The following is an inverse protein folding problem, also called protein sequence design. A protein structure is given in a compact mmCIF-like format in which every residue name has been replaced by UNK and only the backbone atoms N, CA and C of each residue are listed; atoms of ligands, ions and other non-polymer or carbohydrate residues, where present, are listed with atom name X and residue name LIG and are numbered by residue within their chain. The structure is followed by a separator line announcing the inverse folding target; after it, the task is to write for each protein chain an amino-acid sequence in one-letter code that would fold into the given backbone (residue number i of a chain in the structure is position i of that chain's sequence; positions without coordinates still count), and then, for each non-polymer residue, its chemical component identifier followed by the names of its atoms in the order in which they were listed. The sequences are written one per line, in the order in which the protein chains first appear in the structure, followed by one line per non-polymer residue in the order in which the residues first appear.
data_IF_420840953660
#
_entry.id   IF_420840953660
#
_cell.length_a   1.000
_cell.length_b   1.000
_cell.length_c   1.000
_cell.angle_alpha   90.00
_cell.angle_beta   90.00
_cell.angle_gamma   90.00
#
_symmetry.space_group_name_H-M   'P 1'
#
loop_
_entity.id
_entity.type
_entity.pdbx_description
1 polymer ?
#
# COMPACT_ATOMS: atom_id res chain seq x y z
N UNK A 1 -13.95 -11.23 -9.11
CA UNK A 1 -13.23 -12.96 -8.87
C UNK A 1 -12.20 -12.29 -7.79
N UNK A 2 -12.13 -12.26 -6.55
CA UNK A 2 -11.35 -12.36 -5.47
C UNK A 2 -10.18 -13.82 -5.49
N UNK A 3 -9.33 -14.04 -6.35
CA UNK A 3 -8.71 -15.46 -6.24
C UNK A 3 -7.93 -15.18 -4.84
N UNK A 4 -8.31 -16.50 -3.87
CA UNK A 4 -8.13 -16.42 -2.48
C UNK A 4 -6.70 -16.54 -2.47
N UNK A 5 -6.32 -15.54 -1.12
CA UNK A 5 -4.54 -15.38 -0.99
C UNK A 5 -3.66 -16.38 -0.97
N UNK A 6 -4.41 -17.72 -0.78
CA UNK A 6 -3.28 -19.01 -0.98
C UNK A 6 -2.65 -19.25 -2.07
N UNK A 7 -3.89 -18.55 -2.97
CA UNK A 7 -3.80 -19.53 -4.81
C UNK A 7 -2.89 -18.36 -5.12
N UNK A 8 -2.65 -16.84 -4.60
CA UNK A 8 -1.83 -16.14 -5.04
C UNK A 8 -0.39 -16.44 -4.03
N UNK A 9 -0.45 -16.34 -3.22
CA UNK A 9 0.71 -16.95 -2.38
C UNK A 9 1.65 -18.15 -3.03
N UNK A 10 0.64 -19.27 -3.41
CA UNK A 10 1.41 -20.31 -3.65
C UNK A 10 2.05 -19.87 -5.65
N UNK A 11 1.21 -19.54 -6.15
CA UNK A 11 1.47 -18.98 -7.29
C UNK A 11 3.20 -18.37 -7.52
N UNK A 12 2.92 -17.38 -7.05
CA UNK A 12 4.04 -16.41 -6.18
C UNK A 12 5.33 -16.97 -6.06
N UNK A 13 5.03 -17.43 -4.30
CA UNK A 13 6.17 -18.20 -4.31
C UNK A 13 7.02 -19.33 -5.13
N UNK A 14 6.10 -19.86 -5.88
CA UNK A 14 6.96 -21.12 -7.14
C UNK A 14 7.76 -20.67 -7.69
N UNK A 15 6.76 -19.51 -8.30
CA UNK A 15 7.32 -18.49 -9.59
C UNK A 15 8.44 -17.84 -9.01
N UNK A 16 8.43 -16.96 -7.56
CA UNK A 16 9.51 -16.29 -7.47
C UNK A 16 10.57 -16.82 -7.23
N UNK A 17 10.17 -18.52 -6.51
CA UNK A 17 11.67 -19.35 -6.26
C UNK A 17 12.52 -19.55 -7.35
N UNK A 18 11.51 -19.95 -8.33
CA UNK A 18 12.13 -20.65 -10.13
C UNK A 18 13.13 -19.23 -10.59
N UNK A 19 12.43 -17.85 -10.51
CA UNK A 19 13.41 -16.80 -10.93
C UNK A 19 14.57 -16.24 -10.11
N UNK A 20 14.43 -16.44 -8.96
CA UNK A 20 15.28 -16.17 -8.44
C UNK A 20 16.53 -17.11 -7.97
N UNK A 21 16.00 -18.50 -8.52
CA UNK A 21 17.39 -19.36 -8.88
C UNK A 21 18.49 -19.31 -10.28
N UNK A 22 17.61 -18.37 -11.13
CA UNK A 22 19.06 -17.76 -12.27
C UNK A 22 19.85 -17.00 -11.99
N UNK A 23 19.80 -15.62 -11.24
CA UNK A 23 20.74 -14.84 -10.54
C UNK A 23 20.19 -14.44 -9.91
N UNK A 24 20.92 -13.69 -8.32
CA UNK A 24 20.70 -12.98 -7.60
C UNK A 24 20.48 -11.57 -8.42
N UNK A 25 19.91 -10.75 -8.01
CA UNK A 25 19.85 -9.52 -8.59
C UNK A 25 21.27 -8.95 -8.12
N UNK A 26 22.02 -7.95 -9.07
CA UNK A 26 22.86 -7.51 -8.83
C UNK A 26 22.74 -6.73 -7.51
N UNK A 27 23.58 -5.45 -7.28
CA UNK A 27 23.80 -4.65 -6.74
C UNK A 27 22.80 -3.31 -7.33
N UNK A 28 23.36 -3.70 -8.82
CA UNK A 28 22.78 -2.60 -10.08
C UNK A 28 21.38 -2.60 -10.39
N UNK A 29 21.12 -3.69 -10.28
CA UNK A 29 19.27 -4.14 -10.84
C UNK A 29 18.84 -3.64 -9.72
N UNK A 30 18.99 -3.81 -8.27
CA UNK A 30 18.25 -2.89 -7.46
C UNK A 30 18.45 -1.73 -7.30
N UNK A 31 19.50 -0.90 -7.13
CA UNK A 31 19.72 0.35 -7.38
C UNK A 31 19.37 0.98 -8.60
N UNK A 32 18.78 0.67 -10.01
CA UNK A 32 17.63 0.44 -10.91
C UNK A 32 15.85 0.66 -10.42
N UNK A 33 15.48 -0.33 -9.55
CA UNK A 33 13.89 -0.27 -9.17
C UNK A 33 14.00 0.88 -7.71
N UNK A 34 15.24 1.51 -7.24
CA UNK A 34 14.60 2.34 -5.57
C UNK A 34 15.28 4.06 -6.66
N UNK A 35 16.00 4.11 -7.13
CA UNK A 35 16.72 5.25 -7.95
C UNK A 35 15.69 6.13 -9.12
N UNK A 36 14.55 5.23 -9.51
CA UNK A 36 13.55 5.76 -10.89
C UNK A 36 12.62 6.84 -9.96
N UNK A 37 13.39 8.16 -9.43
CA UNK A 37 12.59 8.78 -8.59
C UNK A 37 10.91 9.18 -9.48
N UNK A 38 10.08 8.98 -9.24
CA UNK A 38 8.70 9.52 -10.57
C UNK A 38 8.76 11.30 -9.69
N UNK A 39 9.26 12.09 -10.17
CA UNK A 39 9.07 13.68 -10.74
C UNK A 39 8.07 13.28 -11.57
N UNK A 40 7.12 14.52 -11.68
CA UNK A 40 6.34 14.54 -12.89
C UNK A 40 6.78 14.81 -14.31
N UNK A 41 8.01 14.98 -14.74
CA UNK A 41 8.56 14.73 -16.16
C UNK A 41 8.88 12.98 -16.40
N UNK A 42 9.38 12.20 -15.16
CA UNK A 42 8.99 11.29 -15.41
C UNK A 42 7.67 9.60 -15.56
N UNK A 43 6.69 10.59 -15.02
CA UNK A 43 5.66 9.51 -15.48
C UNK A 43 5.40 10.05 -16.88
N UNK A 44 5.53 10.77 -18.08
CA UNK A 44 5.59 11.25 -18.91
C UNK A 44 6.52 10.27 -19.72
N UNK A 45 7.67 10.07 -18.92
CA UNK A 45 9.01 9.30 -19.82
C UNK A 45 8.19 7.97 -19.80
N UNK A 46 7.32 7.51 -18.61
CA UNK A 46 6.99 6.17 -18.68
C UNK A 46 5.77 5.61 -19.71
N UNK A 47 5.39 6.55 -20.13
CA UNK A 47 4.28 6.77 -21.44
C UNK A 47 4.63 6.80 -22.80
N UNK A 48 5.74 7.12 -22.90
CA UNK A 48 6.66 7.32 -24.02
C UNK A 48 7.10 6.41 -24.47
N UNK A 49 6.60 5.41 -25.61
CA UNK A 49 7.15 4.24 -26.59
C UNK A 49 8.54 3.93 -26.55
N UNK A 50 9.23 3.30 -25.61
CA UNK A 50 10.49 3.08 -26.07
C UNK A 50 10.75 2.11 -27.08
N UNK A 51 11.81 1.90 -27.67
CA UNK A 51 12.29 0.72 -28.37
C UNK A 51 12.36 -0.55 -27.51
N UNK A 52 13.01 -0.93 -26.62
CA UNK A 52 13.16 -1.70 -25.61
C UNK A 52 11.44 -2.21 -24.42
N UNK A 53 11.11 -0.98 -24.74
CA UNK A 53 9.63 -1.26 -24.24
C UNK A 53 8.56 -1.85 -24.93
N UNK A 54 8.85 -1.52 -26.11
CA UNK A 54 7.42 -2.45 -26.90
C UNK A 54 7.85 -3.27 -27.66
N UNK A 55 9.31 -3.39 -27.93
CA UNK A 55 9.61 -4.79 -28.05
C UNK A 55 9.71 -6.31 -26.81
N UNK A 56 10.44 -6.19 -25.64
CA UNK A 56 10.33 -6.44 -24.90
C UNK A 56 9.02 -6.84 -23.93
N UNK A 57 8.10 -5.92 -24.12
CA UNK A 57 7.14 -6.26 -23.46
C UNK A 57 5.83 -6.95 -24.17
N UNK A 58 5.92 -6.69 -25.42
CA UNK A 58 5.31 -7.67 -26.07
C UNK A 58 5.38 -8.60 -26.38
N UNK A 59 6.92 -9.26 -26.21
CA UNK A 59 7.87 -10.50 -26.63
C UNK A 59 6.80 -11.57 -24.99
N UNK A 60 7.31 -10.49 -24.44
CA UNK A 60 6.64 -11.16 -22.15
C UNK A 60 5.36 -11.19 -22.55
N UNK A 61 4.25 -10.61 -22.99
CA UNK A 61 3.46 -10.82 -23.21
C UNK A 61 2.43 -11.76 -23.87
N UNK A 62 3.56 -12.26 -24.89
CA UNK A 62 2.66 -13.22 -25.90
C UNK A 62 3.37 -14.65 -25.13
N UNK A 63 4.16 -14.84 -24.66
CA UNK A 63 4.94 -15.55 -24.04
C UNK A 63 4.04 -16.39 -22.83
N UNK A 64 3.91 -15.24 -22.23
CA UNK A 64 2.47 -15.71 -21.01
C UNK A 64 1.57 -15.72 -21.44
N UNK A 65 1.10 -15.54 -22.48
CA UNK A 65 -0.49 -15.98 -22.96
C UNK A 65 -0.29 -17.18 -23.98
N UNK A 66 0.74 -17.24 -24.22
CA UNK A 66 1.17 -18.67 -25.07
C UNK A 66 0.97 -19.87 -23.56
N UNK A 67 1.77 -19.82 -22.44
CA UNK A 67 1.90 -20.46 -21.23
C UNK A 67 0.65 -20.63 -20.64
N UNK A 68 -0.43 -19.56 -20.42
CA UNK A 68 -1.55 -19.42 -20.10
C UNK A 68 -2.34 -18.66 -20.61
N UNK A 69 -3.32 -19.25 -21.66
CA UNK A 69 -4.29 -18.48 -22.60
C UNK A 69 -5.78 -18.11 -21.16
N UNK A 70 -5.86 -18.61 -20.40
CA UNK A 70 -6.84 -18.92 -19.68
C UNK A 70 -6.77 -17.51 -18.94
N UNK A 71 -5.84 -16.28 -18.65
CA UNK A 71 -5.78 -15.22 -17.83
C UNK A 71 -5.37 -14.01 -18.98
N UNK A 72 -5.68 -12.88 -19.02
CA UNK A 72 -5.41 -11.58 -19.81
C UNK A 72 -3.79 -11.50 -19.14
N UNK A 73 -2.72 -11.10 -20.35
CA UNK A 73 -1.26 -10.68 -19.33
C UNK A 73 -1.64 -9.37 -19.96
N UNK A 74 -0.70 -8.35 -19.18
CA UNK A 74 -0.20 -7.05 -19.15
C UNK A 74 1.01 -7.30 -20.00
N UNK A 75 1.08 -6.14 -20.57
CA UNK A 75 2.50 -6.61 -21.06
C UNK A 75 3.86 -5.48 -19.64
N UNK A 76 3.36 -4.34 -19.08
CA UNK A 76 4.20 -3.80 -18.03
C UNK A 76 2.94 -3.88 -17.05
N UNK A 77 3.44 -3.39 -15.74
CA UNK A 77 2.70 -2.83 -15.03
C UNK A 77 2.93 -1.41 -14.58
N UNK A 78 2.16 -0.57 -13.73
CA UNK A 78 2.11 0.65 -13.29
C UNK A 78 1.99 1.69 -14.38
N UNK A 79 1.18 1.25 -15.71
CA UNK A 79 0.27 1.40 -16.95
C UNK A 79 -0.51 2.92 -16.08
N UNK A 80 -0.10 4.11 -16.64
CA UNK A 80 -1.30 4.90 -16.22
C UNK A 80 -2.16 5.02 -17.83
N UNK A 81 -3.53 5.66 -17.42
CA UNK A 81 -4.18 5.60 -19.07
C UNK A 81 -3.64 6.45 -19.89
N UNK A 82 -3.49 5.67 -20.61
CA UNK A 82 -3.02 6.89 -22.04
C UNK A 82 -3.91 7.25 -22.73
N UNK A 83 -3.68 9.00 -22.95
CA UNK A 83 -4.65 9.53 -23.75
C UNK A 83 -4.63 8.97 -25.15
N UNK A 84 -5.40 9.15 -26.22
CA UNK A 84 -6.82 8.88 -26.10
C UNK A 84 -7.59 8.12 -25.64
N UNK A 85 -6.72 6.64 -25.41
CA UNK A 85 -7.04 5.36 -24.82
C UNK A 85 -7.49 4.67 -23.81
N UNK A 86 -7.34 5.40 -22.71
CA UNK A 86 -7.01 5.56 -21.19
C UNK A 86 -7.38 3.84 -20.76
N UNK A 87 -6.57 2.88 -21.62
CA UNK A 87 -6.57 1.82 -21.56
C UNK A 87 -5.84 1.25 -20.42
N UNK A 88 -5.23 2.19 -19.45
CA UNK A 88 -4.73 1.80 -17.88
C UNK A 88 -4.96 0.37 -17.45
N UNK A 89 -3.81 -0.56 -17.20
CA UNK A 89 -4.09 -1.58 -16.90
C UNK A 89 -4.47 -1.75 -15.26
N UNK A 90 -3.19 -0.96 -14.75
CA UNK A 90 -3.11 -0.93 -13.29
C UNK A 90 -2.82 0.32 -12.77
N UNK A 91 -2.24 0.57 -11.85
CA UNK A 91 -1.97 1.89 -11.07
C UNK A 91 -0.75 1.50 -10.25
N UNK A 92 -0.15 2.48 -10.26
CA UNK A 92 0.82 2.80 -8.46
C UNK A 92 1.04 3.77 -7.96
N UNK A 93 -0.37 3.41 -7.16
CA UNK A 93 -0.66 5.24 -6.00
C UNK A 93 0.18 4.94 -4.50
N UNK A 94 1.08 6.12 -4.50
CA UNK A 94 1.98 6.34 -3.43
C UNK A 94 1.28 7.43 -2.26
N UNK A 95 0.04 7.88 -2.20
CA UNK A 95 -0.74 8.48 -1.78
C UNK A 95 -0.41 8.30 -0.11
N UNK A 96 -0.06 9.82 0.48
CA UNK A 96 0.25 9.17 2.24
C UNK A 96 1.57 9.23 2.40
N UNK A 97 2.23 8.91 1.40
CA UNK A 97 4.12 8.52 0.90
C UNK A 97 4.75 9.24 0.16
N UNK A 98 4.63 9.34 -1.05
CA UNK A 98 5.77 9.96 -2.02
C UNK A 98 4.57 11.95 -2.94
N UNK A 99 3.38 11.67 -2.39
CA UNK A 99 2.82 12.45 -3.21
C UNK A 99 1.00 12.37 -2.37
N UNK A 100 0.75 13.52 -1.99
CA UNK A 100 -0.87 13.79 -1.67
C UNK A 100 -0.88 13.27 -0.01
N UNK A 101 -2.15 13.50 0.27
CA UNK A 101 -2.80 13.04 1.39
C UNK A 101 -3.54 11.65 1.20
N UNK A 102 -3.37 10.61 1.62
CA UNK A 102 -4.59 9.50 1.56
C UNK A 102 -5.64 10.02 1.68
N UNK A 103 -6.35 10.75 2.26
CA UNK A 103 -7.94 11.21 1.73
C UNK A 103 -8.20 11.91 0.72
N UNK A 104 -6.69 12.11 -0.23
CA UNK A 104 -6.95 12.59 -1.90
C UNK A 104 -7.28 11.19 -2.96
N UNK A 105 -7.54 10.16 -2.39
CA UNK A 105 -7.93 9.09 -3.25
C UNK A 105 -9.11 8.96 -3.54
N UNK A 106 -10.16 8.92 -2.47
CA UNK A 106 -11.77 9.03 -2.66
C UNK A 106 -11.69 10.41 -4.35
N UNK A 107 -11.09 11.19 -3.96
CA UNK A 107 -11.64 12.83 -5.15
C UNK A 107 -10.85 12.24 -6.02
N UNK A 108 -9.49 11.57 -6.20
CA UNK A 108 -8.95 10.94 -7.24
C UNK A 108 -10.23 9.87 -7.85
N UNK A 109 -10.77 9.36 -7.52
CA UNK A 109 -11.54 7.80 -8.12
C UNK A 109 -12.69 8.60 -8.32
N UNK A 110 -13.32 10.42 -8.31
CA UNK A 110 -14.29 10.87 -8.39
C UNK A 110 -14.00 11.06 -10.14
N UNK A 111 -12.55 11.75 -9.87
CA UNK A 111 -11.88 12.45 -10.73
C UNK A 111 -11.23 11.29 -12.12
N UNK A 112 -10.81 10.45 -11.51
CA UNK A 112 -10.09 9.33 -12.61
C UNK A 112 -10.26 8.04 -12.45
N UNK A 113 -11.65 7.68 -12.38
CA UNK A 113 -11.82 6.54 -11.78
C UNK A 113 -10.62 5.32 -12.52
N UNK A 114 -10.68 5.31 -13.52
CA UNK A 114 -9.85 4.53 -14.17
C UNK A 114 -8.46 4.48 -13.39
N UNK A 115 -8.29 5.03 -12.71
CA UNK A 115 -6.62 4.86 -12.10
C UNK A 115 -6.99 4.34 -10.89
N UNK A 116 -8.51 3.79 -10.56
CA UNK A 116 -8.29 2.90 -8.79
C UNK A 116 -9.17 1.82 -9.80
N UNK A 117 -9.17 1.46 -10.56
CA UNK A 117 -9.36 0.39 -11.25
C UNK A 117 -9.01 -0.98 -10.63
N UNK A 118 -7.41 -1.39 -10.84
CA UNK A 118 -6.94 -2.03 -10.24
C UNK A 118 -5.31 -1.47 -9.76
N UNK A 119 -5.06 -0.88 -8.51
CA UNK A 119 -3.82 -0.31 -7.92
C UNK A 119 -3.28 -1.40 -7.58
N UNK A 120 -2.25 -2.23 -8.14
CA UNK A 120 -0.74 -2.68 -8.23
C UNK A 120 0.18 -2.75 -7.29
N UNK A 121 0.34 -1.07 -6.79
CA UNK A 121 1.35 -1.12 -5.86
C UNK A 121 0.63 0.29 -5.15
N UNK A 122 1.09 0.26 -3.74
CA UNK A 122 0.72 1.23 -3.01
C UNK A 122 1.71 0.66 -1.28
N UNK A 123 2.00 1.68 -0.85
CA UNK A 123 2.78 1.32 0.61
C UNK A 123 3.52 2.40 1.24
N UNK A 124 4.58 2.65 2.08
CA UNK A 124 5.49 3.60 2.62
C UNK A 124 6.58 2.38 3.28
N UNK A 125 8.05 3.10 3.46
CA UNK A 125 8.67 2.33 4.07
C UNK A 125 8.72 2.97 5.86
N UNK A 126 9.40 1.43 5.95
CA UNK A 126 9.46 1.92 7.83
C UNK A 126 10.89 0.94 7.79
N UNK A 127 11.35 1.24 8.94
CA UNK A 127 12.64 0.78 9.35
C UNK A 127 12.24 -0.23 10.01
N UNK A 128 12.75 -1.66 9.98
CA UNK A 128 12.46 -3.20 10.64
C UNK A 128 13.03 -2.99 11.85
N UNK A 129 12.68 -3.05 13.21
CA UNK A 129 13.40 -3.55 14.43
C UNK A 129 15.03 -4.71 14.29
N UNK A 130 15.70 -4.18 13.64
CA UNK A 130 16.58 -5.41 13.34
C UNK A 130 17.85 -4.96 13.59
N UNK A 131 18.60 -5.43 14.41
CA UNK A 131 20.14 -5.21 15.06
C UNK A 131 21.19 -4.88 13.82
N UNK A 132 21.35 -5.79 13.07
CA UNK A 132 22.59 -5.65 12.03
C UNK A 132 22.27 -4.02 11.16
N UNK A 133 21.07 -3.62 11.21
CA UNK A 133 20.25 -2.04 10.66
C UNK A 133 20.70 -0.99 11.74
N UNK A 134 20.63 -1.26 13.16
CA UNK A 134 21.00 -0.74 14.02
C UNK A 134 22.04 -0.52 14.41
N UNK A 135 23.53 -1.36 14.29
CA UNK A 135 24.46 -1.14 14.40
C UNK A 135 25.59 -0.48 13.42
N UNK A 136 25.00 -0.83 12.17
CA UNK A 136 25.50 -0.16 10.99
C UNK A 136 25.67 1.38 11.16
N UNK A 137 24.40 1.60 11.41
CA UNK A 137 23.86 2.79 11.09
C UNK A 137 24.25 3.94 12.80
N UNK A 138 25.11 3.04 13.65
CA UNK A 138 24.97 4.02 14.46
C UNK A 138 24.47 3.95 15.63
N UNK A 139 23.05 3.62 15.55
CA UNK A 139 21.74 3.74 16.67
C UNK A 139 21.96 4.05 17.90
N UNK A 140 22.52 3.78 18.70
CA UNK A 140 23.68 3.72 19.65
C UNK A 140 23.71 5.41 20.25
N UNK A 141 24.15 6.08 18.92
CA UNK A 141 24.06 7.80 18.91
C UNK A 141 23.44 8.19 18.60
N UNK A 142 21.75 7.85 18.57
CA UNK A 142 20.69 8.24 17.79
C UNK A 142 20.40 9.85 18.50
N UNK A 143 20.17 11.10 18.37
CA UNK A 143 19.50 11.00 16.63
C UNK A 143 21.14 11.41 15.55
N UNK A 144 22.13 10.81 16.03
CA UNK A 144 23.62 11.39 15.20
C UNK A 144 23.71 10.02 14.26
N UNK A 145 22.98 9.41 13.74
CA UNK A 145 23.04 8.09 13.33
C UNK A 145 23.58 8.46 11.71
N UNK A 146 23.86 7.54 11.16
CA UNK A 146 24.67 7.28 9.42
C UNK A 146 23.46 7.39 8.98
N UNK A 147 23.13 8.15 8.36
CA UNK A 147 21.89 8.36 7.08
C UNK A 147 22.41 7.99 5.84
N UNK A 148 23.92 8.11 5.19
CA UNK A 148 24.29 7.66 3.98
C UNK A 148 24.15 6.07 4.07
N UNK A 149 24.80 5.44 5.57
CA UNK A 149 24.32 3.68 5.26
C UNK A 149 22.77 3.42 5.65
N UNK A 150 22.07 4.25 5.87
CA UNK A 150 21.00 3.73 5.85
C UNK A 150 20.60 3.84 4.32
N UNK A 151 20.64 5.14 3.72
CA UNK A 151 19.84 5.20 2.08
C UNK A 151 21.43 4.06 1.27
N UNK A 152 22.00 4.08 1.13
CA UNK A 152 23.11 3.59 0.25
C UNK A 152 22.98 1.87 0.49
N UNK A 153 23.60 1.27 1.87
CA UNK A 153 23.38 0.19 1.78
C UNK A 153 21.94 -0.43 2.41
N UNK A 154 20.92 0.24 2.81
CA UNK A 154 19.87 -0.68 3.20
C UNK A 154 18.25 0.16 2.69
N UNK A 155 18.69 0.80 2.15
CA UNK A 155 17.72 1.30 0.76
C UNK A 155 17.04 2.53 1.62
N UNK A 156 17.11 3.01 2.89
CA UNK A 156 16.15 4.44 3.39
C UNK A 156 15.95 5.23 2.05
N UNK A 157 14.78 5.40 2.06
CA UNK A 157 14.68 7.21 1.41
C UNK A 157 14.08 8.20 2.82
N UNK A 158 15.30 8.77 2.87
CA UNK A 158 15.52 9.24 4.34
C UNK A 158 14.82 10.61 4.50
N UNK A 159 14.97 11.34 3.46
CA UNK A 159 14.00 12.55 3.25
C UNK A 159 12.02 12.33 3.53
N UNK A 160 11.81 10.83 2.82
CA UNK A 160 10.31 11.02 3.11
C UNK A 160 10.28 10.07 4.55
N UNK A 161 11.15 9.35 5.10
CA UNK A 161 11.43 8.70 6.28
C UNK A 161 10.97 9.77 7.41
N UNK A 162 12.00 10.89 6.69
CA UNK A 162 11.97 11.98 8.48
C UNK A 162 11.05 12.94 8.02
N UNK A 163 10.37 13.18 6.67
CA UNK A 163 9.20 13.92 6.49
C UNK A 163 7.75 13.25 7.32
N UNK A 164 7.82 12.06 7.31
CA UNK A 164 6.70 10.93 7.97
C UNK A 164 6.89 10.57 9.28
N UNK A 165 7.61 10.54 9.50
CA UNK A 165 8.49 10.06 11.53
C UNK A 165 9.69 11.31 11.47
N UNK A 166 9.45 12.51 11.76
CA UNK A 166 10.13 13.09 12.18
C UNK A 166 11.19 12.96 12.90
N UNK A 167 12.91 13.06 13.18
CA UNK A 167 13.26 12.86 14.67
C UNK A 167 13.71 14.38 14.74
N UNK A 168 13.16 14.02 16.72
CA UNK A 168 13.55 15.22 17.75
C UNK A 168 14.45 15.08 18.56
N UNK A 169 15.07 15.89 18.91
CA UNK A 169 16.23 15.61 20.06
C UNK A 169 15.83 14.88 20.93
N UNK A 170 14.63 14.84 21.50
CA UNK A 170 14.11 13.73 22.49
C UNK A 170 14.08 12.28 21.99
N UNK A 171 13.81 12.04 20.97
CA UNK A 171 13.42 10.71 20.33
C UNK A 171 14.73 9.74 20.19
N UNK A 172 14.63 8.92 20.70
CA UNK A 172 15.24 7.03 20.47
C UNK A 172 14.97 6.48 19.34
N UNK A 173 16.06 5.62 19.04
CA UNK A 173 16.37 4.58 17.43
C UNK A 173 14.89 4.06 17.63
N UNK A 174 14.64 3.63 18.88
CA UNK A 174 13.10 2.47 19.05
C UNK A 174 11.93 3.32 18.45
N UNK A 175 12.13 4.83 19.16
CA UNK A 175 11.07 5.15 19.01
C UNK A 175 10.52 5.88 17.37
N UNK A 176 11.69 5.83 16.73
CA UNK A 176 11.71 6.01 15.60
C UNK A 176 11.28 5.30 14.66
N UNK A 177 12.32 4.18 14.76
CA UNK A 177 11.60 2.45 14.40
C UNK A 177 9.97 2.34 14.50
N UNK A 178 9.59 2.34 15.97
CA UNK A 178 7.96 3.02 16.18
C UNK A 178 7.47 3.27 15.44
N UNK A 179 7.53 4.89 15.29
CA UNK A 179 6.91 5.92 14.49
C UNK A 179 6.91 5.16 12.84
N UNK A 180 8.28 5.37 12.36
CA UNK A 180 7.74 4.56 10.66
C UNK A 180 6.94 3.65 10.36
N UNK A 181 7.13 2.72 11.67
CA UNK A 181 5.88 1.14 11.30
C UNK A 181 4.65 1.68 11.58
N UNK A 182 4.33 2.58 12.38
CA UNK A 182 2.81 3.22 12.64
C UNK A 182 2.44 3.72 11.47
N UNK A 183 3.59 5.17 10.74
CA UNK A 183 2.89 5.51 9.65
C UNK A 183 2.89 4.79 8.47
N UNK A 184 3.79 3.06 8.15
CA UNK A 184 3.70 2.40 7.37
C UNK A 184 2.36 1.73 7.73
N UNK A 185 1.97 1.28 8.92
CA UNK A 185 0.54 1.04 8.96
C UNK A 185 -0.57 1.87 8.33
N UNK A 186 -0.81 2.76 8.84
CA UNK A 186 -1.26 3.73 8.52
C UNK A 186 -1.79 4.00 7.31
N UNK A 187 -1.02 4.45 6.46
CA UNK A 187 -1.00 4.18 5.06
C UNK A 187 -1.43 2.90 4.42
N UNK A 188 -0.95 2.09 5.24
CA UNK A 188 -1.52 0.60 4.56
C UNK A 188 -3.13 0.20 4.57
N UNK A 189 -3.25 0.64 5.89
CA UNK A 189 -5.20 0.59 6.59
C UNK A 189 -5.54 1.15 5.71
N UNK A 190 -5.55 2.49 5.28
CA UNK A 190 -6.28 3.26 5.11
C UNK A 190 -6.57 3.57 3.94
N UNK A 191 -5.68 3.25 2.97
CA UNK A 191 -5.49 3.14 1.26
C UNK A 191 -6.44 1.54 0.93
N UNK A 192 -6.21 0.84 1.56
CA UNK A 192 -7.19 -0.54 2.18
C UNK A 192 -8.54 -0.42 1.82
N UNK A 193 -8.79 0.13 3.04
CA UNK A 193 -10.05 1.21 3.41
C UNK A 193 -10.97 1.29 2.67
N UNK A 194 -10.43 2.34 2.19
CA UNK A 194 -10.24 3.29 1.13
C UNK A 194 -10.75 2.69 -0.37
N UNK A 195 -10.12 1.88 -0.72
CA UNK A 195 -9.97 0.81 -2.02
C UNK A 195 -11.46 0.09 -2.10
N UNK A 196 -11.49 -0.40 -0.91
CA UNK A 196 -12.97 -1.21 -0.27
C UNK A 196 -13.96 -0.53 -0.40
N UNK A 197 -14.20 0.85 -0.01
CA UNK A 197 -15.08 0.95 -0.09
C UNK A 197 -15.64 1.77 -1.04
N UNK A 198 -14.50 1.63 -2.23
CA UNK A 198 -14.86 1.60 -3.61
C UNK A 198 -15.12 0.54 -4.41
N UNK A 199 -15.72 -0.80 -3.76
CA UNK A 199 -15.71 -1.46 -4.13
C UNK A 199 -16.33 -2.05 -6.22
N UNK A 200 -16.36 -2.19 -6.66
CA UNK A 200 -16.17 -2.14 -8.05
C UNK A 200 -16.82 -1.12 -8.52
N UNK A 201 -17.15 0.41 -8.20
CA UNK A 201 -17.24 1.19 -8.52
C UNK A 201 -16.52 2.80 -8.18
N UNK A 202 -14.93 2.26 -8.45
CA UNK A 202 -14.17 1.55 -9.57
C UNK A 202 -13.96 0.78 -9.53
N UNK A 203 -13.18 0.50 -7.88
CA UNK A 203 -11.86 -0.73 -8.19
C UNK A 203 -12.59 -2.33 -7.62
N UNK A 204 -12.02 -2.81 -8.61
CA UNK A 204 -12.21 -4.41 -8.52
C UNK A 204 -10.91 -5.22 -8.09
N UNK A 205 -9.88 -4.24 -7.31
CA UNK A 205 -8.38 -4.60 -6.95
C UNK A 205 -7.33 -4.26 -6.79
N UNK A 206 -6.54 -4.42 -5.45
CA UNK A 206 -5.44 -3.86 -5.23
C UNK A 206 -4.37 -5.26 -4.82
N UNK A 207 -3.48 -4.43 -4.61
CA UNK A 207 -1.94 -5.14 -4.44
C UNK A 207 -1.14 -4.39 -3.11
N UNK A 208 -0.79 -4.59 -2.30
CA UNK A 208 0.07 -4.07 -1.50
C UNK A 208 1.73 -4.43 -1.33
N UNK A 209 2.23 -3.03 -1.67
CA UNK A 209 3.48 -3.40 -1.60
C UNK A 209 4.68 -2.79 -0.77
N UNK A 210 5.31 -3.92 -0.26
CA UNK A 210 5.68 -5.39 -0.80
C UNK A 210 5.54 -6.15 0.64
N UNK A 211 5.54 -7.56 0.20
CA UNK A 211 5.34 -8.81 1.18
C UNK A 211 6.47 -8.52 2.32
N UNK A 212 7.71 -9.17 2.17
CA UNK A 212 8.64 -9.95 2.72
C UNK A 212 9.64 -9.13 1.57
N UNK A 213 10.93 -8.81 2.68
CA UNK A 213 12.60 -8.65 2.10
C UNK A 213 13.37 -9.76 2.02
N UNK A 214 13.97 -10.01 1.51
CA UNK A 214 15.25 -10.67 1.30
C UNK A 214 16.33 -10.33 1.96
N UNK A 215 16.50 -9.58 1.93
CA UNK A 215 17.68 -8.59 2.85
C UNK A 215 17.58 -7.67 4.10
N UNK A 216 18.11 -7.44 4.98
CA UNK A 216 18.56 -6.74 6.20
C UNK A 216 18.13 -5.24 5.22
N UNK A 217 16.94 -4.69 5.10
CA UNK A 217 16.62 -3.47 4.07
C UNK A 217 15.82 -2.51 4.94
N UNK A 218 15.20 -1.01 4.81
CA UNK A 218 14.43 -0.43 5.03
C UNK A 218 13.66 -0.19 4.14
N UNK A 219 12.51 -1.04 3.76
CA UNK A 219 11.75 -1.12 2.78
C UNK A 219 9.93 -0.42 2.95
N UNK A 220 9.61 -1.15 2.46
CA UNK A 220 8.08 -0.99 1.98
C UNK A 220 7.37 -2.37 2.35
N UNK A 221 7.87 -3.74 3.07
CA UNK A 221 7.90 -4.51 3.40
C UNK A 221 7.08 -4.66 4.74
N UNK A 222 6.10 -5.64 5.02
CA UNK A 222 5.40 -5.79 5.52
C UNK A 222 5.94 -6.40 6.78
N UNK A 223 6.85 -7.23 5.76
CA UNK A 223 7.61 -8.59 7.00
C UNK A 223 9.21 -8.40 6.78
N UNK A 224 10.29 -8.07 8.21
CA UNK A 224 11.77 -7.83 7.35
C UNK A 224 12.28 -9.51 6.36
N UNK A 225 13.38 -9.20 6.49
CA UNK A 225 13.60 -10.73 5.92
C UNK A 225 14.14 -11.69 7.11
N UNK A 226 14.04 -11.43 7.96
CA UNK A 226 13.83 -12.84 9.37
C UNK A 226 12.59 -13.21 9.31
N UNK A 227 11.30 -12.49 8.11
CA UNK A 227 10.42 -12.99 8.32
C UNK A 227 9.28 -12.51 9.86
N UNK A 228 10.02 -11.53 10.46
CA UNK A 228 9.36 -10.94 11.87
C UNK A 228 8.51 -9.44 11.06
N UNK A 229 7.34 -9.75 12.02
CA UNK A 229 6.26 -8.86 11.06
C UNK A 229 6.53 -7.53 12.02
N UNK A 230 6.26 -6.30 11.11
CA UNK A 230 6.32 -5.38 11.34
C UNK A 230 4.62 -4.76 11.64
N UNK A 231 4.48 -3.65 12.23
CA UNK A 231 2.95 -3.06 12.89
C UNK A 231 2.18 -3.07 11.88
N UNK A 232 2.47 -2.89 10.12
CA UNK A 232 1.73 -3.22 9.46
C UNK A 232 1.12 -4.33 8.56
N UNK A 233 1.94 -5.72 9.34
CA UNK A 233 1.20 -6.95 9.28
C UNK A 233 -0.42 -6.71 9.93
N UNK A 234 -0.61 -6.21 11.20
CA UNK A 234 -2.00 -6.11 11.80
C UNK A 234 -2.75 -5.25 11.11
N UNK A 235 -2.27 -4.44 10.47
CA UNK A 235 -2.90 -3.45 9.89
C UNK A 235 -3.70 -3.85 8.61
N UNK A 236 -2.50 -4.86 7.79
CA UNK A 236 -2.94 -5.41 6.42
C UNK A 236 -4.25 -6.52 6.89
N UNK A 237 -3.97 -7.21 7.99
CA UNK A 237 -4.96 -8.27 8.11
C UNK A 237 -6.61 -7.58 8.77
N UNK A 238 -6.52 -6.59 9.16
CA UNK A 238 -7.27 -5.88 10.26
C UNK A 238 -8.22 -5.34 8.71
N UNK A 239 -7.60 -4.55 8.08
CA UNK A 239 -8.70 -4.03 6.69
C UNK A 239 -8.67 -4.97 5.70
N UNK A 240 -8.14 -6.10 5.62
CA UNK A 240 -8.64 -7.36 4.67
C UNK A 240 -9.05 -8.23 5.69
N UNK A 241 -10.11 -8.05 6.66
CA UNK A 241 -11.15 -9.09 6.96
C UNK A 241 -12.20 -8.79 5.99
N UNK A 242 -13.17 -10.36 6.31
CA UNK A 242 -14.11 -10.57 5.14
C UNK A 242 -15.28 -9.18 5.78
N UNK A 243 -15.36 -9.02 6.70
CA UNK A 243 -16.17 -7.67 7.17
C UNK A 243 -15.69 -6.92 7.37
N UNK A 244 -15.87 -5.08 7.17
CA UNK A 244 -15.00 -4.16 7.82
C UNK A 244 -16.16 -2.91 8.03
N UNK A 245 -15.58 -2.30 9.29
CA UNK A 245 -16.59 -0.80 9.02
C UNK A 245 -15.77 -0.13 8.74
N UNK A 246 -15.60 0.91 7.79
CA UNK A 246 -14.99 1.58 7.60
C UNK A 246 -15.71 3.30 7.50
N UNK A 247 -15.24 4.24 8.49
CA UNK A 247 -15.38 5.99 9.00
C UNK A 247 -14.20 6.70 7.67
N UNK A 248 -15.27 7.61 7.02
CA UNK A 248 -14.62 8.71 6.41
C UNK A 248 -13.92 9.25 7.20
N UNK A 249 -12.67 9.02 7.79
CA UNK A 249 -11.88 10.06 8.77
C UNK A 249 -10.65 9.73 8.29
N UNK A 250 -9.90 10.23 7.12
CA UNK A 250 -8.62 10.24 6.74
C UNK A 250 -7.63 11.25 6.70
N UNK A 251 -8.54 12.40 7.21
CA UNK A 251 -7.32 14.09 7.47
C UNK A 251 -7.02 13.55 8.85
N UNK A 252 -6.02 13.80 9.07
CA UNK A 252 -5.21 14.02 10.16
C UNK A 252 -5.83 14.81 11.28
N UNK A 253 -6.55 15.80 10.52
CA UNK A 253 -6.95 17.33 11.48
C UNK A 253 -8.26 17.48 11.08
N UNK A 254 -9.37 17.70 12.36
CA UNK A 254 -10.88 17.42 12.20
C UNK A 254 -10.91 19.23 12.18
N UNK A 255 -11.44 19.69 11.37
CA UNK A 255 -12.44 21.11 11.49
C UNK A 255 -13.13 21.14 12.88
N UNK A 256 -13.18 22.37 13.82
CA UNK A 256 -13.64 22.69 14.82
C UNK A 256 -15.23 22.99 14.66
N UNK A 257 -16.55 22.57 15.35
CA UNK A 257 -18.16 21.95 14.76
C UNK A 257 -18.35 20.99 14.46
N UNK A 258 -19.14 21.09 13.82
CA UNK A 258 -20.40 19.66 13.23
C UNK A 258 -19.33 19.18 12.25
N UNK A 259 -19.11 17.88 12.38
CA UNK A 259 -18.40 17.32 11.47
C UNK A 259 -19.42 16.12 11.27
N UNK A 260 -19.30 15.53 9.39
CA UNK A 260 -20.09 14.73 9.01
C UNK A 260 -19.29 13.97 8.74
N UNK A 261 -19.39 12.28 9.12
CA UNK A 261 -18.60 11.35 8.34
C UNK A 261 -19.27 10.18 7.83
N UNK A 262 -19.15 9.95 7.04
CA UNK A 262 -19.95 8.72 6.52
C UNK A 262 -19.38 7.04 7.00
N UNK A 263 -19.81 6.20 7.34
CA UNK A 263 -19.95 5.80 7.83
C UNK A 263 -20.01 4.49 6.69
N UNK A 264 -19.28 2.70 6.74
CA UNK A 264 -19.58 2.11 5.28
C UNK A 264 -19.19 0.75 5.76
N UNK A 265 -20.26 0.30 5.56
CA UNK A 265 -20.11 -1.50 6.06
C UNK A 265 -19.35 -2.21 5.18
N UNK A 266 -18.18 -2.83 4.42
CA UNK A 266 -17.88 -3.59 3.60
C UNK A 266 -17.69 -5.33 3.93
N UNK A 267 -18.80 -5.55 2.98
CA UNK A 267 -18.83 -7.10 3.15
C UNK A 267 -18.28 -7.95 1.93
N UNK A 268 -17.18 -9.03 2.33
CA UNK A 268 -16.99 -9.87 1.11
C UNK A 268 -17.57 -10.87 1.07
N UNK A 269 -18.35 -11.25 2.39
CA UNK A 269 -19.13 -12.51 2.68
C UNK A 269 -20.38 -12.64 1.49
N UNK A 270 -20.25 -13.87 0.88
CA UNK A 270 -21.51 -14.44 -0.39
C UNK A 270 -22.85 -14.89 0.39
N UNK A 271 -23.51 -14.38 1.98
CA UNK A 271 -24.10 -14.29 2.57
C UNK A 271 -24.69 -13.06 3.07
N UNK A 272 -25.73 -12.94 3.51
CA UNK A 272 -26.44 -11.65 3.94
C UNK A 272 -26.11 -11.31 5.14
N UNK A 273 -25.91 -10.69 5.58
CA UNK A 273 -25.65 -10.35 7.47
C UNK A 273 -27.21 -10.01 7.48
N UNK A 274 -28.08 -10.57 8.46
CA UNK A 274 -29.08 -10.24 8.64
C UNK A 274 -29.36 -9.87 10.56
N UNK A 275 -30.22 -8.80 10.67
CA UNK A 275 -30.22 -7.91 11.88
C UNK A 275 -29.23 -7.42 12.79
N UNK A 276 -28.00 -6.96 11.94
CA UNK A 276 -26.69 -6.90 12.53
C UNK A 276 -26.90 -5.63 13.15
N UNK A 277 -26.46 -5.25 14.68
CA UNK A 277 -26.15 -4.10 15.18
C UNK A 277 -24.81 -3.62 15.09
N UNK A 278 -24.71 -2.23 14.59
CA UNK A 278 -23.41 -1.28 14.42
C UNK A 278 -22.96 -0.32 15.57
N UNK A 279 -22.40 -0.32 16.15
CA UNK A 279 -22.59 0.79 16.99
C UNK A 279 -21.13 1.25 17.20
N UNK A 280 -21.63 3.04 17.27
CA UNK A 280 -20.19 3.92 16.98
C UNK A 280 -20.07 4.84 18.29
N UNK A 281 -18.52 5.04 18.56
CA UNK A 281 -18.68 5.56 19.77
C UNK A 281 -17.03 6.27 19.31
N UNK A 282 -17.82 8.06 20.14
CA UNK A 282 -16.90 8.68 19.43
C UNK A 282 -16.46 9.31 20.79
N UNK A 283 -15.28 9.37 21.38
CA UNK A 283 -14.60 9.83 22.59
C UNK A 283 -13.61 11.33 22.62
N UNK A 284 -13.52 12.36 22.99
CA UNK A 284 -12.90 13.11 23.11
C UNK A 284 -12.51 13.89 24.25
N UNK A 285 -11.16 14.54 24.00
CA UNK A 285 -10.70 14.36 25.51
C UNK A 285 -11.73 16.05 26.14
N UNK A 286 -11.72 15.92 27.49
CA UNK A 286 -12.79 16.45 28.47
C UNK A 286 -14.41 16.92 27.43
N UNK A 287 -14.97 15.71 26.91
CA UNK A 287 -16.19 15.73 26.35
C UNK A 287 -16.82 14.13 26.74
N UNK A 288 -18.03 14.32 26.86
CA UNK A 288 -19.11 13.09 27.11
C UNK A 288 -18.67 12.44 25.99
N UNK A 289 -18.75 10.45 26.23
CA UNK A 289 -18.98 9.50 25.29
C UNK A 289 -20.32 9.72 24.56
N UNK A 290 -19.85 10.16 22.97
CA UNK A 290 -21.14 9.89 21.65
C UNK A 290 -21.31 8.52 21.51
N UNK A 291 -22.50 7.88 21.50
CA UNK A 291 -23.02 6.82 21.11
C UNK A 291 -24.15 7.25 20.24
N UNK A 292 -23.75 6.09 18.95
CA UNK A 292 -24.99 5.59 17.82
C UNK A 292 -24.88 4.34 17.86
N UNK A 293 -26.52 3.95 16.97
CA UNK A 293 -26.23 2.86 16.82
C UNK A 293 -26.96 2.38 15.62
N UNK A 294 -26.74 1.57 14.78
CA UNK A 294 -27.47 1.17 13.25
C UNK A 294 -28.06 -0.24 13.47
N UNK A 295 -28.85 -0.32 13.28
CA UNK A 295 -29.16 -2.04 12.87
C UNK A 295 -30.22 -2.32 11.85
N UNK A 296 -29.52 -3.13 11.05
CA UNK A 296 -30.00 -3.41 9.30
C UNK A 296 -29.13 -4.56 8.81
N UNK A 297 -29.71 -4.81 7.67
CA UNK A 297 -29.10 -6.15 7.20
C UNK A 297 -28.29 -5.76 5.53
N UNK A 298 -27.51 -6.72 5.88
CA UNK A 298 -26.27 -6.10 4.81
C UNK A 298 -25.77 -7.13 3.99
N UNK A 299 -26.27 -6.72 2.97
CA UNK A 299 -25.79 -7.40 1.29
C UNK A 299 -24.78 -8.46 1.24
N UNK A 300 -24.69 -9.52 0.80
CA UNK A 300 -23.28 -10.10 0.25
C UNK A 300 -22.79 -9.40 -0.40
N UNK A 301 -21.18 -9.33 -0.62
CA UNK A 301 -20.02 -8.84 -1.48
C UNK A 301 -20.83 -7.22 -2.04
N UNK A 302 -21.17 -6.77 -1.03
CA UNK A 302 -21.55 -5.30 -0.53
C UNK A 302 -21.06 -4.32 -0.12
N UNK A 303 -20.91 -2.59 -0.07
CA UNK A 303 -20.73 -2.16 0.70
C UNK A 303 -21.93 -1.08 0.40
N UNK A 304 -22.27 -0.86 1.94
CA UNK A 304 -23.34 -0.49 2.32
C UNK A 304 -23.17 0.77 2.89
N UNK A 305 -23.38 2.24 3.09
CA UNK A 305 -23.40 3.22 3.45
C UNK A 305 -24.73 3.39 4.58
N UNK A 306 -24.23 3.90 5.79
CA UNK A 306 -25.23 3.98 6.90
C UNK A 306 -24.73 5.33 7.59
#
# INVERSE_FOLDING_TARGET
LFISSDTIRQLFLERTQRAVQLRPPTRATQRCWQQRHYGSLTSLNHQLPSWNRSILDRSVKRSFEKADPTRPAIAHSGVAPHFPQLDGTDSHLWFGWRHGKISDLPVLGLRVPRLLRFVSEFGAQSVPDDDEIAVACGAANFPDINRHVLSEKFGAQMALLEQHAPIHGDTTWVDWVQRSQIRQAEVIRHTIEILRTLKYKPTGGFCQFLFADALPYVSCAILDHRRKPKKAWGALSAANRPVIVVADLHDDEMSTGTNKCAVHVVSDLRTRIEAATLTMEWHAPGMDTERWSFTGDFEPDSVTKV
#
